data_IF_675899415648
#
_entry.id   IF_675899415648
#
_cell.length_a   1.000
_cell.length_b   1.000
_cell.length_c   1.000
_cell.angle_alpha   90.00
_cell.angle_beta   90.00
_cell.angle_gamma   90.00
#
_symmetry.space_group_name_H-M   'P 1'
#
loop_
_entity.id
_entity.type
_entity.pdbx_description
1 polymer ?
#
# COMPACT_ATOMS: atom_id res chain seq x y z
N UNK A 1 6.42 -14.45 10.53
CA UNK A 1 5.77 -13.45 10.26
C UNK A 1 4.38 -13.04 10.47
N UNK A 2 3.32 -12.83 11.26
CA UNK A 2 2.11 -13.01 11.73
C UNK A 2 1.21 -12.12 10.65
N UNK A 3 0.78 -12.23 9.40
CA UNK A 3 0.09 -11.66 8.05
C UNK A 3 -0.33 -10.76 8.59
N UNK A 4 -1.65 -10.77 9.85
CA UNK A 4 -2.26 -9.64 10.97
C UNK A 4 -1.34 -8.63 11.16
N UNK A 5 -0.68 -8.92 11.94
CA UNK A 5 0.46 -7.68 12.66
C UNK A 5 0.82 -6.93 11.59
N UNK A 6 1.27 -7.22 9.81
CA UNK A 6 1.56 -6.61 9.30
C UNK A 6 0.21 -5.82 8.37
N UNK A 7 -0.22 -6.24 8.47
CA UNK A 7 -1.83 -5.64 7.76
C UNK A 7 -2.09 -4.37 8.70
N UNK A 8 -2.20 -4.59 10.05
CA UNK A 8 -2.37 -3.99 10.91
C UNK A 8 -1.49 -2.49 11.08
N UNK A 9 -0.41 -2.96 10.85
CA UNK A 9 0.92 -1.45 10.55
C UNK A 9 0.70 -1.08 9.27
N UNK A 10 0.51 -1.73 8.38
CA UNK A 10 0.32 -1.29 7.11
C UNK A 10 -1.30 -0.21 6.94
N UNK A 11 -2.33 -0.63 7.52
CA UNK A 11 -2.97 -0.04 7.87
C UNK A 11 -2.84 1.21 8.77
N UNK A 12 -2.54 1.25 9.87
CA UNK A 12 -2.23 2.54 10.50
C UNK A 12 -1.02 3.58 9.73
N UNK A 13 0.19 2.91 9.15
CA UNK A 13 0.95 3.56 8.00
C UNK A 13 0.31 4.36 7.38
N UNK A 14 -0.84 3.69 6.53
CA UNK A 14 -1.57 4.52 5.47
C UNK A 14 -2.46 5.47 5.81
N UNK A 15 -2.93 5.34 6.98
CA UNK A 15 -4.25 6.57 7.96
C UNK A 15 -3.24 7.63 8.57
N UNK A 16 -1.85 8.03 8.68
CA UNK A 16 -0.92 8.53 8.57
C UNK A 16 -1.10 10.03 7.44
N UNK A 17 -1.67 9.43 6.30
CA UNK A 17 -1.69 10.20 5.35
C UNK A 17 -3.31 11.23 5.33
N UNK A 18 -4.17 10.78 6.01
CA UNK A 18 -5.15 11.81 6.11
C UNK A 18 -5.14 12.91 6.65
N UNK A 19 -4.00 12.83 7.02
CA UNK A 19 -3.28 14.92 7.21
C UNK A 19 -3.27 15.49 6.36
N UNK A 20 -2.58 15.21 4.97
CA UNK A 20 -2.84 15.53 4.16
C UNK A 20 -3.56 15.69 3.10
N UNK A 21 -4.74 16.75 4.07
CA UNK A 21 -6.09 17.03 3.34
C UNK A 21 -5.60 18.19 1.97
N UNK A 22 -5.76 17.06 0.95
CA UNK A 22 -5.31 18.76 0.03
C UNK A 22 -6.88 18.37 -0.93
N UNK A 23 -7.54 18.72 -0.99
CA UNK A 23 -8.86 19.65 -1.73
C UNK A 23 -9.10 18.83 -3.10
N UNK A 24 -8.57 17.79 -3.52
CA UNK A 24 -8.67 16.90 -4.62
C UNK A 24 -9.74 16.10 -4.88
N UNK A 25 -10.24 15.91 -6.14
CA UNK A 25 -11.07 14.71 -6.54
C UNK A 25 -10.75 14.09 -5.39
N UNK A 26 -11.82 12.86 -4.71
CA UNK A 26 -11.31 11.91 -4.68
C UNK A 26 -10.30 10.67 -4.80
N UNK A 27 -10.35 10.52 -6.70
CA UNK A 27 -9.78 9.54 -7.32
C UNK A 27 -8.88 9.63 -7.52
N UNK A 28 -8.62 11.24 -7.56
CA UNK A 28 -6.83 11.64 -7.87
C UNK A 28 -6.48 12.02 -6.17
N UNK A 29 -6.78 11.91 -5.25
CA UNK A 29 -6.96 11.98 -3.64
C UNK A 29 -6.32 10.24 -3.18
N UNK A 30 -6.97 9.18 -3.76
CA UNK A 30 -7.30 7.66 -3.38
C UNK A 30 -5.44 7.49 -3.68
N UNK A 31 -5.43 7.84 -5.08
CA UNK A 31 -4.31 7.45 -6.13
C UNK A 31 -3.20 8.25 -5.55
N UNK A 32 -2.83 9.40 -5.34
CA UNK A 32 -2.10 9.91 -4.80
C UNK A 32 -1.13 8.96 -3.30
N UNK A 33 -2.43 8.84 -2.66
CA UNK A 33 -1.74 8.20 -1.50
C UNK A 33 -1.34 6.84 -1.28
N UNK A 34 -1.97 6.19 -2.57
CA UNK A 34 -1.69 4.58 -2.84
C UNK A 34 -0.38 4.30 -3.44
N UNK A 35 -0.05 5.29 -4.28
CA UNK A 35 1.18 5.92 -4.90
C UNK A 35 2.25 5.89 -3.95
N UNK A 36 2.17 6.81 -2.56
CA UNK A 36 3.00 7.67 -2.16
C UNK A 36 2.95 6.41 -0.71
N UNK A 37 2.16 5.62 -0.50
CA UNK A 37 2.32 4.80 0.94
C UNK A 37 3.22 3.74 -0.18
N UNK A 38 3.16 3.20 -1.27
CA UNK A 38 4.36 2.04 -1.79
C UNK A 38 5.67 2.75 -1.79
N UNK A 39 5.71 3.95 -2.64
CA UNK A 39 6.93 4.87 -3.15
C UNK A 39 7.48 4.78 -1.47
N UNK A 40 7.50 5.18 -0.43
CA UNK A 40 7.49 5.79 0.79
C UNK A 40 7.71 4.05 1.14
N UNK A 41 7.28 3.37 1.19
CA UNK A 41 7.21 1.91 2.01
C UNK A 41 8.59 1.23 1.60
N UNK A 42 8.65 1.14 0.33
CA UNK A 42 10.18 1.12 -0.35
C UNK A 42 11.45 1.77 0.18
N UNK A 43 11.33 3.17 -0.02
CA UNK A 43 12.42 4.17 0.85
C UNK A 43 13.10 3.45 2.38
N UNK A 44 11.45 3.18 2.78
CA UNK A 44 11.74 3.03 4.43
C UNK A 44 11.96 2.00 4.52
N UNK A 45 12.37 0.79 3.53
CA UNK A 45 12.83 -0.61 3.82
C UNK A 45 12.42 -1.66 4.46
N UNK A 46 10.25 -1.12 3.99
CA UNK A 46 9.34 -2.28 4.50
C UNK A 46 9.32 -3.34 4.08
N UNK A 47 9.73 -3.57 2.42
CA UNK A 47 9.99 -4.07 1.63
C UNK A 47 11.11 -5.29 1.92
N UNK A 48 12.23 -4.69 2.03
CA UNK A 48 13.64 -5.69 2.94
C UNK A 48 13.27 -6.92 3.77
N UNK A 49 12.01 -6.17 4.64
CA UNK A 49 12.08 -7.28 5.42
C UNK A 49 11.11 -8.45 4.87
N UNK A 50 10.90 -8.60 3.84
CA UNK A 50 10.10 -9.59 2.60
C UNK A 50 11.46 -10.47 2.44
N UNK A 51 12.87 -9.30 1.92
CA UNK A 51 13.51 -10.23 1.06
C UNK A 51 14.95 -11.06 2.07
N UNK A 52 14.59 -10.94 3.22
CA UNK A 52 15.63 -11.62 4.35
C UNK A 52 17.62 -11.78 3.75
N UNK A 53 17.61 -10.13 3.84
CA UNK A 53 19.00 -9.66 3.49
C UNK A 53 19.77 -9.98 2.57
N UNK A 54 19.13 -10.52 1.60
CA UNK A 54 20.16 -9.97 -0.22
C UNK A 54 19.72 -8.34 -0.60
N UNK A 55 20.74 -7.59 0.21
CA UNK A 55 20.87 -6.38 -0.15
C UNK A 55 21.34 -6.07 -1.47
N UNK A 56 21.04 -6.65 -2.52
CA UNK A 56 22.16 -6.16 -3.70
C UNK A 56 20.19 -6.22 -4.85
N UNK A 57 19.86 -5.46 -4.36
CA UNK A 57 18.54 -5.32 -5.26
C UNK A 57 17.74 -3.80 -5.79
N UNK A 58 18.89 -2.66 -6.10
CA UNK A 58 17.87 -1.82 -6.86
C UNK A 58 16.73 -2.19 -7.75
N UNK A 59 15.48 -1.87 -7.26
CA UNK A 59 14.19 -2.31 -7.52
C UNK A 59 14.39 -1.30 -8.99
N UNK A 60 14.03 -1.98 -9.96
CA UNK A 60 14.04 -1.13 -11.31
C UNK A 60 12.41 -0.78 -11.71
N UNK A 61 11.87 -0.82 -10.96
CA UNK A 61 10.69 -1.05 -11.18
C UNK A 61 9.67 -0.60 -10.25
N UNK A 62 9.85 0.23 -9.39
CA UNK A 62 9.74 0.58 -8.10
C UNK A 62 8.64 1.96 -8.52
N UNK A 63 8.89 2.33 -9.19
CA UNK A 63 7.50 3.33 -10.06
C UNK A 63 6.76 2.65 -10.64
N UNK A 64 6.81 1.37 -11.30
CA UNK A 64 5.70 0.90 -12.26
C UNK A 64 4.52 0.41 -10.85
N UNK A 65 5.39 -0.03 -10.01
CA UNK A 65 4.73 -0.87 -8.76
C UNK A 65 4.16 0.02 -7.87
N UNK A 66 4.13 1.29 -7.70
CA UNK A 66 3.81 2.48 -7.34
C UNK A 66 2.29 2.96 -8.38
N UNK A 67 2.50 3.33 -9.56
CA UNK A 67 1.44 3.52 -9.96
C UNK A 67 0.22 2.61 -9.80
N UNK A 68 0.83 0.88 -9.87
CA UNK A 68 -0.16 -0.23 -9.70
C UNK A 68 -0.77 0.03 -8.54
N UNK A 69 -0.39 0.28 -7.79
CA UNK A 69 -0.91 0.35 -6.29
C UNK A 69 -1.89 1.84 -6.20
N UNK A 70 -1.37 2.76 -6.92
CA UNK A 70 -2.17 3.98 -6.97
C UNK A 70 -3.80 3.37 -7.37
N UNK A 71 -3.76 2.40 -8.40
CA UNK A 71 -4.70 1.99 -9.35
C UNK A 71 -5.83 1.43 -8.44
N UNK A 72 -5.41 0.35 -7.61
CA UNK A 72 -5.53 -0.49 -6.87
C UNK A 72 -6.36 0.36 -5.72
N UNK A 73 -5.75 1.24 -5.11
CA UNK A 73 -6.31 2.33 -4.10
C UNK A 73 -7.44 2.74 -4.93
N UNK A 74 -7.34 3.16 -5.50
CA UNK A 74 -8.72 3.74 -6.39
C UNK A 74 -10.16 3.01 -6.19
N UNK A 75 -9.86 1.57 -6.96
CA UNK A 75 -10.71 0.67 -6.98
C UNK A 75 -11.51 0.49 -5.26
N UNK A 76 -10.39 -0.36 -5.00
CA UNK A 76 -10.88 -0.02 -3.44
C UNK A 76 -11.62 0.61 -2.59
N UNK A 77 -10.85 1.58 -2.91
CA UNK A 77 -11.01 3.04 -2.33
C UNK A 77 -12.41 3.77 -2.26
N UNK A 78 -12.99 3.38 -3.51
CA UNK A 78 -14.13 3.72 -3.57
C UNK A 78 -15.23 3.19 -3.03
N UNK A 79 -15.21 1.75 -3.05
CA UNK A 79 -16.02 1.00 -2.34
C UNK A 79 -15.99 1.17 -1.01
N UNK A 80 -14.90 1.52 0.11
CA UNK A 80 -14.82 1.68 1.27
C UNK A 80 -15.23 3.19 1.50
N UNK A 81 -15.04 4.10 0.48
CA UNK A 81 -15.57 5.62 1.47
C UNK A 81 -16.73 5.49 1.17
N UNK A 82 -17.83 4.56 0.27
CA UNK A 82 -19.30 4.86 0.11
C UNK A 82 -19.50 4.28 1.29
N UNK A 83 -18.95 2.90 1.98
CA UNK A 83 -19.42 2.23 3.01
C UNK A 83 -19.47 2.70 4.54
N UNK A 84 -18.65 3.61 4.35
CA UNK A 84 -17.96 4.00 6.06
C UNK A 84 -18.03 5.57 5.92
N UNK A 85 -19.49 6.30 5.53
CA UNK A 85 -19.85 7.71 5.33
C UNK A 85 -18.17 8.66 5.05
N UNK A 86 -17.88 8.31 4.31
CA UNK A 86 -16.32 9.20 3.88
C UNK A 86 -15.50 9.35 5.04
N UNK A 87 -15.53 8.60 6.51
CA UNK A 87 -14.61 9.12 7.49
C UNK A 87 -13.43 8.80 6.96
N UNK A 88 -12.48 9.36 6.62
CA UNK A 88 -11.20 9.61 6.02
C UNK A 88 -9.99 8.62 6.52
N UNK A 89 -10.00 8.64 8.21
CA UNK A 89 -9.11 7.93 8.70
C UNK A 89 -9.29 6.49 8.55
N UNK A 90 -10.89 6.11 9.10
CA UNK A 90 -11.06 4.65 9.70
C UNK A 90 -10.71 3.98 8.06
N UNK A 91 -11.76 4.68 6.68
CA UNK A 91 -11.86 4.37 5.57
C UNK A 91 -9.75 4.13 4.85
N UNK A 92 -8.94 4.63 5.46
CA UNK A 92 -7.71 4.87 4.77
C UNK A 92 -6.94 3.78 5.27
N UNK A 93 -7.33 3.20 6.83
CA UNK A 93 -6.93 2.07 7.57
C UNK A 93 -7.61 1.12 6.80
N UNK A 94 -9.22 0.96 6.87
CA UNK A 94 -9.65 0.00 5.96
C UNK A 94 -8.68 -0.76 4.69
N UNK A 95 -8.54 -0.08 3.88
CA UNK A 95 -8.13 0.32 2.38
C UNK A 95 -6.57 -0.59 2.50
N UNK A 96 -5.76 0.33 3.44
CA UNK A 96 -4.15 0.10 3.63
C UNK A 96 -4.37 -1.49 4.29
N UNK A 97 -5.10 -2.06 5.28
CA UNK A 97 -5.06 -3.70 5.87
C UNK A 97 -5.67 -4.13 4.69
N UNK A 98 -7.19 -3.83 3.53
CA UNK A 98 -7.61 -5.09 2.69
C UNK A 98 -6.46 -5.40 1.68
N UNK A 99 -6.19 -3.93 1.04
CA UNK A 99 -4.81 -4.17 0.02
C UNK A 99 -3.97 -5.05 0.56
N UNK A 100 -2.85 -4.66 1.55
CA UNK A 100 -2.18 -5.58 2.20
C UNK A 100 -2.73 -7.42 1.85
N UNK A 101 -3.50 -7.61 2.79
CA UNK A 101 -3.95 -9.20 2.66
C UNK A 101 -4.34 -9.36 1.56
N UNK A 102 -5.00 -8.99 0.29
CA UNK A 102 -5.62 -9.29 -0.81
C UNK A 102 -4.07 -9.43 -1.30
N UNK A 103 -3.29 -8.89 -1.71
CA UNK A 103 -1.99 -8.85 -2.13
C UNK A 103 -0.98 -10.00 -1.76
N UNK A 104 -0.90 -10.65 -0.29
CA UNK A 104 -0.67 -11.65 0.22
C UNK A 104 -1.25 -12.48 -0.07
N UNK A 105 -3.01 -12.93 -0.24
CA UNK A 105 -3.75 -13.76 -0.41
C UNK A 105 -3.54 -14.62 -2.13
N UNK A 106 -3.18 -13.14 -2.85
CA UNK A 106 -2.72 -13.31 -4.26
C UNK A 106 -1.58 -13.38 -4.52
N UNK A 107 -0.33 -13.89 -3.39
CA UNK A 107 1.01 -14.09 -3.38
C UNK A 107 1.80 -13.22 -4.29
N UNK A 108 1.62 -11.44 -4.21
CA UNK A 108 2.24 -10.95 -4.92
C UNK A 108 3.18 -10.26 -4.19
N UNK A 109 3.49 -10.76 -3.33
CA UNK A 109 4.68 -10.92 -2.08
C UNK A 109 6.17 -11.59 -2.53
N UNK A 110 5.33 -13.04 -2.95
CA UNK A 110 6.06 -14.14 -3.27
C UNK A 110 6.82 -13.86 -4.15
N UNK A 111 5.70 -13.45 -5.84
CA UNK A 111 6.31 -13.10 -6.88
C UNK A 111 7.01 -11.85 -6.59
N UNK A 112 6.91 -10.83 -6.08
CA UNK A 112 7.63 -10.01 -5.72
C UNK A 112 9.01 -10.13 -5.18
N UNK A 113 9.09 -11.40 -4.16
CA UNK A 113 10.52 -11.66 -3.58
C UNK A 113 11.29 -12.33 -4.63
N UNK A 114 10.22 -13.63 -5.34
CA UNK A 114 11.19 -14.34 -6.81
C UNK A 114 11.38 -13.10 -7.69
N UNK A 115 10.79 -11.94 -8.06
CA UNK A 115 11.61 -11.10 -9.10
C UNK A 115 12.63 -10.04 -8.27
N UNK A 116 12.69 -9.95 -7.20
CA UNK A 116 13.33 -8.88 -6.72
C UNK A 116 14.15 -9.01 -5.74
N UNK A 117 14.13 -10.46 -4.99
CA UNK A 117 15.24 -10.33 -3.75
C UNK A 117 16.31 -12.04 -4.17
N UNK A 118 16.30 -11.97 -5.42
CA UNK A 118 16.90 -13.11 -6.46
C UNK A 118 17.53 -12.48 -7.43
#
# INVERSE_FOLDING_TARGET
>A
MNLIIEALFIGLYTSLFSIFHIGYHLYLYLFIIGFFKHYLGYYLGLHDYYCNNNKNNKNKYIINDSILEGFYFIIIGNLIFKLFNYNKIISLFIIGFLIHIISDFINLHKLFKYYRCL
#
